data_IF_262918388298
#
_entry.id   IF_262918388298
#
_cell.length_a   1.000
_cell.length_b   1.000
_cell.length_c   1.000
_cell.angle_alpha   90.00
_cell.angle_beta   90.00
_cell.angle_gamma   90.00
#
_symmetry.space_group_name_H-M   'P 1'
#
loop_
_entity.id
_entity.type
_entity.pdbx_description
1 polymer ?
#
# COMPACT_ATOMS: atom_id res chain seq x y z
N UNK A 1 -18.26 -44.31 -11.66
CA UNK A 1 -18.13 -42.92 -12.21
C UNK A 1 -16.74 -42.67 -11.86
N UNK A 2 -16.29 -42.34 -13.24
CA UNK A 2 -14.76 -41.73 -13.47
C UNK A 2 -15.26 -40.01 -12.87
N UNK A 3 -14.15 -40.33 -11.80
CA UNK A 3 -13.73 -38.44 -11.32
C UNK A 3 -13.06 -37.89 -12.05
N UNK A 4 -13.38 -36.74 -12.30
CA UNK A 4 -12.52 -36.02 -13.71
C UNK A 4 -11.09 -35.68 -12.63
N UNK A 5 -10.18 -35.51 -13.31
CA UNK A 5 -8.76 -34.74 -12.88
C UNK A 5 -9.03 -33.31 -12.04
N UNK A 6 -8.43 -33.16 -10.84
CA UNK A 6 -8.81 -32.30 -10.58
C UNK A 6 -8.53 -30.83 -11.23
N UNK A 7 -7.19 -30.68 -11.95
CA UNK A 7 -6.94 -29.99 -12.49
C UNK A 7 -8.03 -29.21 -13.72
N UNK A 8 -8.54 -30.58 -14.49
CA UNK A 8 -9.82 -30.15 -15.24
C UNK A 8 -10.77 -29.62 -14.81
N UNK A 9 -11.07 -29.95 -13.26
CA UNK A 9 -12.83 -29.11 -12.87
C UNK A 9 -11.98 -27.73 -12.51
N UNK A 10 -10.54 -27.33 -12.15
CA UNK A 10 -10.20 -26.37 -11.68
C UNK A 10 -10.04 -25.23 -12.52
N UNK A 11 -9.53 -25.66 -13.97
CA UNK A 11 -9.50 -25.25 -14.85
C UNK A 11 -10.72 -24.69 -15.85
N UNK A 12 -11.96 -25.56 -15.84
CA UNK A 12 -13.11 -25.50 -16.12
C UNK A 12 -14.04 -24.30 -15.73
N UNK A 13 -13.75 -24.44 -14.46
CA UNK A 13 -13.93 -23.43 -13.23
C UNK A 13 -13.86 -21.85 -13.52
N UNK A 14 -11.80 -22.16 -13.76
CA UNK A 14 -11.84 -20.63 -14.57
C UNK A 14 -12.23 -20.03 -15.61
N UNK A 15 -12.11 -20.79 -16.45
CA UNK A 15 -12.46 -20.43 -17.73
C UNK A 15 -14.19 -20.42 -17.80
N UNK A 16 -15.10 -20.79 -16.90
CA UNK A 16 -16.40 -20.55 -16.75
C UNK A 16 -16.83 -19.30 -16.08
N UNK A 17 -15.91 -18.63 -15.26
CA UNK A 17 -15.57 -17.10 -14.93
C UNK A 17 -15.28 -16.38 -15.57
N UNK A 18 -14.08 -16.73 -16.43
CA UNK A 18 -13.82 -16.01 -17.58
C UNK A 18 -14.80 -15.33 -18.68
N UNK A 19 -15.34 -16.72 -18.76
CA UNK A 19 -16.51 -16.33 -20.31
C UNK A 19 -17.70 -15.53 -19.79
N UNK A 20 -18.24 -15.53 -18.39
CA UNK A 20 -18.88 -14.74 -18.11
C UNK A 20 -18.49 -13.27 -17.26
N UNK A 21 -17.60 -13.04 -16.86
CA UNK A 21 -16.86 -11.66 -16.42
C UNK A 21 -15.00 -11.77 -17.06
N UNK A 22 -14.81 -11.36 -18.32
CA UNK A 22 -13.86 -11.39 -18.77
C UNK A 22 -13.03 -10.27 -17.92
N UNK A 23 -13.64 -9.35 -17.18
CA UNK A 23 -12.57 -8.29 -16.45
C UNK A 23 -11.87 -8.98 -15.02
N UNK A 24 -13.01 -10.44 -15.18
CA UNK A 24 -12.11 -11.08 -13.84
C UNK A 24 -10.34 -11.15 -13.69
N UNK A 25 -10.12 -11.07 -14.55
CA UNK A 25 -8.43 -11.46 -15.08
C UNK A 25 -7.70 -9.98 -14.34
N UNK A 26 -8.04 -9.05 -14.30
CA UNK A 26 -7.86 -7.90 -13.37
C UNK A 26 -8.53 -7.90 -11.90
N UNK A 27 -8.64 -8.49 -11.69
CA UNK A 27 -9.13 -8.91 -10.18
C UNK A 27 -8.16 -9.62 -9.76
N UNK A 28 -7.57 -8.71 -8.61
CA UNK A 28 -6.70 -9.75 -7.66
C UNK A 28 -7.53 -11.07 -7.01
N UNK A 29 -8.72 -10.69 -7.00
CA UNK A 29 -9.22 -11.93 -5.94
C UNK A 29 -9.48 -12.62 -6.77
N UNK A 30 -9.54 -12.57 -8.00
CA UNK A 30 -9.60 -14.17 -8.57
C UNK A 30 -8.19 -14.94 -8.80
N UNK A 31 -6.79 -13.79 -8.94
CA UNK A 31 -5.75 -14.92 -9.30
C UNK A 31 -5.75 -15.20 -7.60
N UNK A 32 -5.90 -14.72 -6.47
CA UNK A 32 -6.21 -14.69 -4.96
C UNK A 32 -6.81 -16.55 -4.78
N UNK A 33 -7.88 -16.18 -5.25
CA UNK A 33 -9.10 -17.29 -5.20
C UNK A 33 -8.25 -18.99 -5.51
N UNK A 34 -8.23 -19.03 -6.76
CA UNK A 34 -7.83 -19.48 -7.78
C UNK A 34 -6.48 -20.24 -7.72
N UNK A 35 -5.42 -19.56 -7.47
CA UNK A 35 -4.43 -19.87 -6.80
C UNK A 35 -4.06 -20.85 -5.45
N UNK A 36 -5.34 -20.27 -4.23
CA UNK A 36 -5.52 -20.70 -3.03
C UNK A 36 -6.14 -21.88 -3.36
N UNK A 37 -6.97 -22.62 -3.77
CA UNK A 37 -7.95 -23.49 -4.60
C UNK A 37 -6.72 -24.34 -5.35
N UNK A 38 -6.14 -23.99 -6.08
CA UNK A 38 -5.16 -24.66 -6.58
C UNK A 38 -4.07 -25.53 -6.30
N UNK A 39 -3.68 -24.62 -5.24
CA UNK A 39 -2.92 -25.21 -3.87
C UNK A 39 -3.18 -25.93 -3.05
N UNK A 40 -4.07 -25.37 -2.70
CA UNK A 40 -4.72 -27.12 -1.56
C UNK A 40 -5.07 -27.99 -2.36
N UNK A 41 -5.89 -28.25 -3.85
CA UNK A 41 -5.44 -29.37 -4.68
C UNK A 41 -4.22 -30.51 -4.90
N UNK A 42 -3.15 -28.96 -5.54
CA UNK A 42 -1.81 -29.80 -5.69
C UNK A 42 -1.23 -30.41 -4.51
N UNK A 43 -1.74 -29.85 -2.65
CA UNK A 43 -0.92 -30.67 -1.78
C UNK A 43 -1.76 -31.32 -1.15
N UNK A 44 -2.79 -31.83 -2.04
CA UNK A 44 -4.05 -32.61 -1.03
C UNK A 44 -3.65 -33.38 0.13
N UNK A 45 -3.74 -33.32 1.14
CA UNK A 45 -4.39 -33.71 2.10
C UNK A 45 -5.16 -34.84 2.05
N UNK A 46 -6.34 -34.80 1.45
CA UNK A 46 -7.38 -35.77 1.41
C UNK A 46 -7.04 -36.90 0.79
N UNK A 47 -6.53 -36.80 -0.28
CA UNK A 47 -6.47 -37.82 -1.83
C UNK A 47 -5.78 -39.35 -0.82
N UNK A 48 -4.79 -38.70 0.25
CA UNK A 48 -3.47 -40.03 0.87
C UNK A 48 -4.64 -40.66 1.75
N UNK A 49 -5.71 -40.53 1.90
CA UNK A 49 -6.61 -41.33 2.71
C UNK A 49 -6.51 -41.08 4.29
N UNK A 50 -5.20 -40.39 5.13
CA UNK A 50 -5.02 -40.48 6.12
C UNK A 50 -5.94 -38.88 6.35
N UNK A 51 -7.32 -39.01 6.87
CA UNK A 51 -8.07 -38.48 7.71
C UNK A 51 -7.41 -38.54 9.18
N UNK A 52 -6.88 -37.54 9.81
CA UNK A 52 -6.38 -37.86 11.28
C UNK A 52 -7.33 -37.93 12.11
N UNK A 53 -7.58 -39.55 12.80
CA UNK A 53 -8.20 -39.72 13.88
C UNK A 53 -8.53 -39.18 15.34
N UNK A 54 -7.47 -38.57 15.34
CA UNK A 54 -7.43 -37.76 16.45
C UNK A 54 -7.72 -36.02 16.39
N UNK A 55 -7.99 -35.88 17.38
CA UNK A 55 -8.41 -33.95 17.51
C UNK A 55 -7.05 -33.10 17.37
N UNK A 56 -6.13 -34.01 17.84
CA UNK A 56 -4.83 -33.32 17.61
C UNK A 56 -4.40 -33.47 16.17
N UNK A 57 -4.46 -34.29 15.63
CA UNK A 57 -4.22 -34.61 14.16
C UNK A 57 -5.03 -33.74 13.03
N UNK A 58 -6.11 -33.19 13.55
CA UNK A 58 -7.33 -32.06 12.92
C UNK A 58 -6.47 -31.33 13.60
N UNK A 59 -5.58 -30.64 14.20
CA UNK A 59 -5.00 -29.28 14.62
C UNK A 59 -4.16 -29.23 13.99
N UNK A 60 -3.35 -30.28 13.81
CA UNK A 60 -1.87 -30.36 12.87
C UNK A 60 -2.25 -30.12 11.33
N UNK A 61 -3.18 -31.22 11.03
CA UNK A 61 -3.22 -30.63 9.73
C UNK A 61 -3.87 -29.14 8.88
N UNK A 62 -4.99 -28.62 9.84
CA UNK A 62 -5.14 -27.21 10.04
C UNK A 62 -4.01 -26.25 9.88
N UNK A 63 -3.08 -26.64 10.43
CA UNK A 63 -2.08 -25.63 10.78
C UNK A 63 -1.27 -25.64 9.90
N UNK A 64 -1.10 -26.82 9.44
CA UNK A 64 -0.29 -26.93 8.32
C UNK A 64 -1.04 -26.69 6.85
N UNK A 65 -2.37 -26.91 6.39
CA UNK A 65 -3.02 -26.37 5.29
C UNK A 65 -2.74 -24.99 5.23
N UNK A 66 -3.31 -23.78 6.35
CA UNK A 66 -3.38 -22.08 6.61
C UNK A 66 -1.62 -22.07 6.17
N UNK A 67 -0.45 -22.79 6.85
CA UNK A 67 1.01 -22.58 6.32
C UNK A 67 1.25 -22.94 4.98
N UNK A 68 0.44 -23.54 4.46
CA UNK A 68 1.43 -23.86 2.67
C UNK A 68 0.43 -23.00 1.99
N UNK A 69 -0.93 -22.58 2.09
CA UNK A 69 -1.71 -20.85 1.79
C UNK A 69 -1.12 -19.88 1.73
N UNK A 70 -0.49 -19.58 3.33
CA UNK A 70 0.41 -18.53 3.32
C UNK A 70 1.49 -18.36 2.75
N UNK A 71 2.03 -19.46 2.65
CA UNK A 71 3.25 -19.60 1.72
C UNK A 71 3.24 -19.33 0.10
N UNK A 72 2.05 -19.76 -0.34
CA UNK A 72 2.00 -19.87 -1.30
C UNK A 72 1.74 -18.61 -1.65
N UNK A 73 0.52 -17.99 -1.17
CA UNK A 73 -0.06 -16.52 -1.76
C UNK A 73 0.72 -15.49 -1.08
N UNK A 74 1.27 -15.73 -0.58
CA UNK A 74 2.59 -14.23 0.14
C UNK A 74 3.69 -13.95 -0.85
N UNK A 75 3.50 -14.46 -1.87
CA UNK A 75 4.50 -13.81 -3.18
C UNK A 75 3.48 -12.80 -3.98
N UNK A 76 2.54 -13.60 -4.20
CA UNK A 76 1.15 -13.30 -4.90
C UNK A 76 0.78 -11.82 -4.20
N UNK A 77 0.70 -11.77 -3.17
CA UNK A 77 0.18 -10.82 -1.81
C UNK A 77 0.92 -9.93 -2.34
N UNK A 78 2.28 -9.86 -2.27
CA UNK A 78 2.80 -8.70 -2.54
C UNK A 78 2.97 -8.25 -3.88
N UNK A 79 2.80 -9.20 -5.14
CA UNK A 79 2.88 -8.44 -6.18
C UNK A 79 1.68 -7.96 -6.33
N UNK A 80 0.71 -7.95 -5.72
CA UNK A 80 -0.81 -7.31 -6.42
C UNK A 80 -0.74 -6.46 -5.52
N UNK A 81 -0.56 -6.02 -4.31
CA UNK A 81 -1.04 -5.59 -3.15
C UNK A 81 0.73 -4.53 -2.90
N UNK A 82 1.42 -4.53 -3.06
CA UNK A 82 3.23 -4.71 -2.32
C UNK A 82 2.63 -4.82 -1.24
N UNK A 83 1.81 -5.36 -0.12
CA UNK A 83 2.32 -5.48 1.34
C UNK A 83 2.06 -6.87 1.88
N UNK A 84 2.28 -7.64 2.82
CA UNK A 84 1.90 -8.77 3.28
C UNK A 84 1.93 -9.00 4.93
N UNK A 85 0.65 -9.35 5.53
CA UNK A 85 0.17 -9.64 6.50
C UNK A 85 1.10 -10.83 7.25
N UNK A 86 2.03 -10.18 8.24
CA UNK A 86 2.71 -11.10 9.46
C UNK A 86 1.77 -11.54 10.14
N UNK A 87 0.26 -11.08 10.76
CA UNK A 87 0.08 -11.74 11.81
C UNK A 87 -1.29 -12.10 10.92
N UNK A 88 -1.21 -12.23 10.00
CA UNK A 88 -2.77 -12.63 9.21
C UNK A 88 -2.66 -14.38 8.95
N UNK A 89 -1.47 -14.90 9.17
CA UNK A 89 -1.66 -16.29 9.56
C UNK A 89 -2.30 -16.60 10.95
N UNK A 90 -1.81 -15.77 11.66
CA UNK A 90 -2.86 -16.19 12.99
C UNK A 90 -4.23 -15.77 13.18
N UNK A 91 -4.55 -14.19 12.58
CA UNK A 91 -5.39 -14.02 12.61
C UNK A 91 -6.42 -15.14 11.34
N UNK A 92 -5.96 -15.80 10.58
CA UNK A 92 -6.44 -16.83 9.63
C UNK A 92 -6.95 -17.82 10.41
N UNK A 93 -6.30 -18.67 11.24
CA UNK A 93 -6.35 -19.88 12.57
C UNK A 93 -6.94 -19.55 13.26
N UNK A 94 -7.32 -18.22 13.47
CA UNK A 94 -8.32 -18.05 14.83
C UNK A 94 -10.10 -17.83 14.00
N UNK A 95 -10.01 -17.01 13.26
CA UNK A 95 -10.89 -16.43 12.31
C UNK A 95 -11.77 -17.39 11.26
N UNK A 96 -11.07 -18.00 11.00
CA UNK A 96 -11.22 -19.10 9.63
C UNK A 96 -12.18 -20.61 10.45
N UNK A 97 -11.95 -20.92 11.63
CA UNK A 97 -12.45 -21.66 12.32
C UNK A 97 -13.78 -20.96 12.97
N UNK A 98 -14.16 -20.12 13.91
CA UNK A 98 -14.80 -19.44 14.81
C UNK A 98 -15.64 -18.88 13.65
N UNK A 99 -15.83 -18.36 12.30
CA UNK A 99 -16.80 -17.94 11.52
C UNK A 99 -17.72 -19.52 10.46
N UNK A 100 -16.57 -19.94 10.78
CA UNK A 100 -17.28 -21.25 9.97
C UNK A 100 -18.07 -22.03 11.19
N UNK A 101 -17.77 -22.42 12.21
CA UNK A 101 -18.30 -22.82 13.49
C UNK A 101 -19.65 -22.13 14.18
N UNK A 102 -19.49 -21.29 14.38
CA UNK A 102 -20.11 -20.19 15.14
C UNK A 102 -20.84 -19.18 14.38
N UNK A 103 -20.51 -18.39 13.79
CA UNK A 103 -20.81 -17.44 13.05
C UNK A 103 -21.84 -17.89 12.04
N UNK A 104 -21.47 -18.80 11.08
CA UNK A 104 -22.10 -19.12 9.78
C UNK A 104 -23.45 -19.92 9.93
N UNK A 105 -23.24 -20.79 11.15
CA UNK A 105 -24.63 -21.72 11.34
C UNK A 105 -25.64 -21.02 12.41
N UNK A 106 -25.07 -19.56 13.18
CA UNK A 106 -25.99 -18.78 13.51
C UNK A 106 -26.99 -18.34 12.68
N UNK A 107 -26.32 -17.59 11.63
CA UNK A 107 -26.58 -16.71 11.12
C UNK A 107 -27.42 -17.39 9.79
N UNK A 108 -27.10 -18.81 9.34
CA UNK A 108 -28.43 -18.91 8.48
C UNK A 108 -29.46 -19.62 9.57
N UNK A 109 -29.48 -19.96 10.61
CA UNK A 109 -30.20 -20.76 11.40
C UNK A 109 -31.32 -19.22 11.86
N UNK A 110 -30.22 -18.23 11.78
CA UNK A 110 -31.26 -16.95 11.95
C UNK A 110 -32.10 -16.61 10.59
N UNK A 111 -32.40 -17.04 9.78
CA UNK A 111 -33.40 -17.02 8.30
C UNK A 111 -34.51 -18.02 9.39
N UNK A 112 -34.54 -18.69 9.85
CA UNK A 112 -35.36 -19.28 10.39
C UNK A 112 -36.11 -18.71 11.52
N UNK A 113 -35.18 -18.11 13.00
CA UNK A 113 -35.39 -17.58 13.99
C UNK A 113 -34.60 -16.10 13.95
N UNK A 114 -35.27 -15.34 14.10
CA UNK A 114 -34.22 -14.21 14.25
C UNK A 114 -33.53 -13.51 15.66
N UNK A 115 -33.82 -13.99 16.52
CA UNK A 115 -32.88 -13.73 17.44
C UNK A 115 -31.56 -14.50 17.25
N UNK A 116 -31.54 -15.35 16.78
CA UNK A 116 -30.16 -16.04 16.29
C UNK A 116 -29.15 -15.05 15.52
N UNK A 117 -29.56 -14.15 14.86
CA UNK A 117 -28.80 -12.85 13.70
C UNK A 117 -28.06 -12.19 15.06
N UNK A 118 -28.95 -12.00 16.21
CA UNK A 118 -28.23 -11.11 17.22
C UNK A 118 -27.11 -11.74 18.02
N UNK A 119 -27.09 -13.45 18.36
CA UNK A 119 -26.48 -13.97 19.00
C UNK A 119 -25.19 -14.21 17.82
N UNK A 120 -25.03 -14.11 16.44
CA UNK A 120 -24.08 -14.16 15.52
C UNK A 120 -23.74 -13.13 15.51
N UNK A 121 -24.28 -11.78 15.33
CA UNK A 121 -23.71 -10.32 15.67
C UNK A 121 -23.15 -9.95 17.36
N UNK A 122 -23.30 -11.09 18.23
CA UNK A 122 -22.85 -10.83 19.45
C UNK A 122 -21.54 -11.91 19.37
N UNK A 123 -21.45 -12.72 18.84
CA UNK A 123 -20.36 -13.48 18.72
C UNK A 123 -19.37 -12.93 17.57
N UNK A 124 -19.39 -12.52 16.98
CA UNK A 124 -18.21 -11.34 15.70
C UNK A 124 -17.77 -10.11 17.13
N UNK A 125 -18.37 -9.82 17.48
CA UNK A 125 -17.70 -8.81 18.35
C UNK A 125 -16.38 -9.23 19.00
N UNK A 126 -16.17 -10.56 19.76
CA UNK A 126 -14.84 -10.88 20.22
C UNK A 126 -13.59 -11.37 19.05
N UNK A 127 -14.00 -11.69 17.73
CA UNK A 127 -13.21 -11.99 16.65
C UNK A 127 -12.76 -10.45 16.39
N UNK A 128 -13.77 -9.37 16.08
CA UNK A 128 -13.93 -8.09 15.80
C UNK A 128 -12.52 -7.58 16.43
N UNK A 129 -12.53 -7.47 18.15
CA UNK A 129 -11.70 -6.88 19.06
C UNK A 129 -10.40 -7.43 18.99
N UNK A 130 -10.65 -9.10 18.58
CA UNK A 130 -9.46 -9.98 18.46
C UNK A 130 -8.27 -9.41 17.19
N UNK A 131 -9.05 -8.94 15.95
CA UNK A 131 -8.23 -8.69 14.63
C UNK A 131 -7.92 -7.41 14.70
N UNK A 132 -8.64 -6.34 15.37
CA UNK A 132 -8.43 -4.88 15.22
C UNK A 132 -7.10 -4.85 16.65
N UNK A 133 -6.93 -5.50 17.99
CA UNK A 133 -5.99 -5.78 18.87
C UNK A 133 -4.69 -6.14 17.54
N UNK A 134 -4.55 -7.48 16.71
CA UNK A 134 -3.77 -8.18 15.99
C UNK A 134 -3.35 -6.69 14.71
N UNK A 135 -4.08 -6.25 14.45
CA UNK A 135 -3.54 -5.20 13.41
C UNK A 135 -3.29 -3.66 13.80
N UNK A 136 -3.14 -3.70 15.27
CA UNK A 136 -2.47 -2.55 15.72
C UNK A 136 -1.20 -2.56 16.02
N UNK A 137 -0.45 -3.48 15.95
CA UNK A 137 0.66 -4.34 15.78
C UNK A 137 1.74 -3.05 15.01
N UNK A 138 2.69 -2.62 15.41
CA UNK A 138 3.19 -1.72 14.14
C UNK A 138 3.92 -2.75 13.03
N UNK A 139 3.64 -4.02 13.46
CA UNK A 139 4.49 -4.64 12.69
C UNK A 139 3.26 -5.57 11.27
N UNK A 140 2.30 -5.29 11.83
CA UNK A 140 1.32 -6.29 11.56
C UNK A 140 1.04 -6.53 10.04
N UNK A 141 1.89 -5.46 9.40
CA UNK A 141 1.40 -5.52 7.77
C UNK A 141 2.95 -4.83 7.48
N UNK A 142 3.33 -5.04 6.61
CA UNK A 142 4.89 -4.97 6.27
C UNK A 142 4.87 -4.56 4.38
N UNK A 143 5.02 -3.40 3.95
CA UNK A 143 4.47 -2.87 2.59
C UNK A 143 6.44 -3.51 1.75
N UNK A 144 6.14 -3.66 1.20
CA UNK A 144 7.51 -3.58 0.20
C UNK A 144 7.02 -3.07 -1.24
N UNK A 145 8.37 -1.80 -2.24
CA UNK A 145 7.88 -1.79 -3.26
C UNK A 145 7.64 -2.25 -4.53
N UNK A 146 6.94 -1.93 -5.02
CA UNK A 146 6.33 -2.58 -6.10
C UNK A 146 7.42 -3.24 -7.23
N UNK A 147 8.07 -4.03 -6.87
CA UNK A 147 8.98 -4.79 -7.71
C UNK A 147 8.17 -5.61 -9.23
N UNK A 148 9.17 -5.31 -10.57
CA UNK A 148 8.67 -5.99 -11.80
C UNK A 148 8.30 -6.72 -11.57
N UNK A 149 7.34 -7.38 -13.17
CA UNK A 149 6.87 -8.68 -13.37
C UNK A 149 7.62 -9.54 -13.16
N UNK A 150 8.97 -9.62 -13.90
CA UNK A 150 9.73 -10.85 -13.86
C UNK A 150 10.13 -11.03 -12.38
N UNK A 151 10.63 -10.15 -11.65
CA UNK A 151 10.37 -10.62 -9.93
C UNK A 151 9.30 -11.50 -9.36
N UNK A 152 8.35 -10.67 -9.84
CA UNK A 152 6.92 -11.55 -9.33
C UNK A 152 6.75 -12.41 -9.84
N UNK A 153 6.93 -13.06 -11.20
CA UNK A 153 7.12 -14.49 -11.59
C UNK A 153 7.76 -15.77 -11.20
N UNK A 154 9.33 -14.96 -10.87
CA UNK A 154 10.18 -15.52 -9.96
C UNK A 154 9.82 -16.21 -8.28
N UNK A 155 9.04 -15.05 -8.16
CA UNK A 155 8.61 -15.11 -6.23
C UNK A 155 7.28 -16.45 -6.67
N UNK A 156 6.47 -16.07 -7.37
CA UNK A 156 5.67 -17.12 -7.41
C UNK A 156 5.94 -18.90 -7.90
N UNK A 157 7.33 -18.49 -8.64
CA UNK A 157 7.86 -20.19 -8.29
C UNK A 157 8.57 -20.53 -7.28
N UNK A 158 8.98 -19.52 -6.15
CA UNK A 158 10.10 -19.56 -5.30
C UNK A 158 8.29 -20.17 -4.38
N UNK A 159 7.98 -19.46 -4.29
CA UNK A 159 6.21 -19.84 -3.42
C UNK A 159 5.74 -21.09 -3.71
N UNK A 160 5.92 -21.22 -5.05
CA UNK A 160 5.32 -22.92 -5.44
C UNK A 160 5.67 -24.19 -4.69
N UNK A 161 7.30 -23.52 -5.37
CA UNK A 161 8.68 -24.86 -4.57
C UNK A 161 8.60 -24.93 -3.10
N UNK A 162 8.00 -23.93 -2.61
CA UNK A 162 7.95 -23.89 -0.25
C UNK A 162 6.66 -24.75 -0.66
N UNK A 163 5.50 -24.60 -1.07
CA UNK A 163 4.12 -25.40 -0.77
C UNK A 163 4.07 -26.72 -1.38
N UNK A 164 5.21 -27.18 -2.55
CA UNK A 164 4.83 -27.98 -2.68
C UNK A 164 6.02 -29.25 -1.61
N UNK A 165 5.55 -30.70 -1.82
CA UNK A 165 6.14 -31.71 -0.92
C UNK A 165 7.10 -32.56 -1.73
N UNK A 166 8.05 -31.12 -1.93
CA UNK A 166 9.66 -31.68 -2.32
C UNK A 166 10.45 -31.85 -0.99
N UNK A 167 11.83 -32.63 -1.50
CA UNK A 167 12.57 -32.88 -0.46
C UNK A 167 13.46 -31.09 -0.21
N UNK A 168 13.69 -31.24 1.12
CA UNK A 168 14.42 -29.94 1.34
C UNK A 168 15.51 -29.09 0.62
N UNK A 169 15.98 -30.02 -0.12
CA UNK A 169 17.27 -29.60 -0.86
C UNK A 169 16.58 -28.60 -2.01
N UNK A 170 15.53 -29.21 -2.83
CA UNK A 170 15.03 -28.56 -4.24
C UNK A 170 14.10 -27.34 -3.10
N UNK A 171 13.40 -27.22 -2.22
CA UNK A 171 12.86 -26.18 -1.69
C UNK A 171 13.76 -25.04 -1.01
N UNK A 172 15.26 -25.52 -1.23
CA UNK A 172 15.96 -24.20 -1.25
C UNK A 172 16.54 -23.36 -2.02
N UNK A 173 15.83 -24.23 -3.07
CA UNK A 173 15.89 -22.75 -4.83
C UNK A 173 14.84 -21.76 -4.32
N UNK A 174 13.90 -22.18 -3.15
CA UNK A 174 12.81 -20.76 -3.62
C UNK A 174 13.27 -19.44 -2.91
N UNK A 175 14.33 -19.69 -2.02
CA UNK A 175 15.27 -18.52 -1.64
C UNK A 175 15.48 -17.51 -2.72
N UNK A 176 16.98 -17.93 -3.69
CA UNK A 176 16.89 -17.30 -4.84
C UNK A 176 15.90 -16.91 -5.71
N UNK A 177 14.89 -17.42 -5.79
CA UNK A 177 13.57 -16.75 -6.22
C UNK A 177 13.03 -15.96 -5.65
N UNK A 178 12.61 -16.00 -4.73
CA UNK A 178 12.51 -15.28 -3.70
C UNK A 178 12.93 -13.75 -3.37
N UNK A 179 14.54 -13.73 -3.22
CA UNK A 179 15.52 -12.60 -2.80
C UNK A 179 14.63 -11.45 -4.02
N UNK A 180 14.85 -11.59 -5.50
CA UNK A 180 14.65 -10.13 -6.60
C UNK A 180 13.02 -9.63 -5.85
N UNK A 181 12.45 -10.57 -5.04
CA UNK A 181 10.78 -9.32 -5.05
C UNK A 181 10.89 -8.78 -3.73
N UNK A 182 11.84 -9.99 -2.87
CA UNK A 182 12.09 -9.24 -1.78
C UNK A 182 13.08 -7.94 -1.13
N UNK A 183 14.25 -8.43 -2.17
CA UNK A 183 14.85 -7.01 -2.00
C UNK A 183 14.86 -5.58 -2.98
N UNK A 184 13.67 -5.84 -3.38
CA UNK A 184 13.50 -4.48 -4.88
C UNK A 184 13.26 -3.42 -4.46
N UNK A 185 14.63 -2.44 -4.84
CA UNK A 185 13.78 -1.18 -4.55
C UNK A 185 13.71 -0.24 -5.58
N UNK A 186 12.91 0.64 -6.03
CA UNK A 186 12.36 1.44 -7.17
C UNK A 186 13.94 2.66 -7.79
N UNK A 187 14.14 2.56 -8.62
CA UNK A 187 15.41 3.42 -9.25
C UNK A 187 15.47 4.57 -8.71
N UNK A 188 15.89 5.26 -8.49
CA UNK A 188 16.53 6.30 -8.22
C UNK A 188 17.26 7.39 -9.14
N UNK A 189 17.48 8.57 -9.25
CA UNK A 189 18.02 9.86 -9.85
C UNK A 189 19.18 9.61 -9.04
N UNK A 190 20.40 9.73 -10.45
CA UNK A 190 21.72 9.74 -10.22
C UNK A 190 22.03 11.07 -9.31
N UNK A 191 23.16 10.84 -8.51
CA UNK A 191 23.08 12.76 -8.36
C UNK A 191 23.35 14.17 -9.10
N UNK A 192 22.84 14.75 -8.77
CA UNK A 192 23.49 16.13 -9.09
C UNK A 192 21.86 15.62 -10.54
N UNK A 193 20.70 14.65 -10.57
CA UNK A 193 19.51 14.60 -11.15
C UNK A 193 18.29 14.55 -10.35
N UNK A 194 17.10 14.82 -10.59
CA UNK A 194 15.95 15.11 -9.95
C UNK A 194 14.81 14.78 -10.90
N UNK A 195 14.23 13.50 -10.04
CA UNK A 195 12.70 13.36 -10.90
C UNK A 195 11.19 13.97 -10.30
N UNK A 196 10.87 14.55 -10.74
CA UNK A 196 9.22 14.80 -10.79
C UNK A 196 8.11 13.88 -11.20
N UNK A 197 7.29 13.40 -10.17
CA UNK A 197 6.38 12.70 -10.32
C UNK A 197 4.43 13.46 -9.90
N UNK A 198 4.20 13.80 -10.69
CA UNK A 198 2.94 14.37 -10.61
C UNK A 198 1.68 13.34 -10.79
N UNK A 199 1.23 12.81 -9.69
CA UNK A 199 -0.13 11.83 -9.59
C UNK A 199 -1.53 12.20 -10.23
N UNK A 200 -1.85 11.73 -10.58
CA UNK A 200 -3.19 12.03 -11.04
C UNK A 200 -4.01 11.86 -9.80
N UNK A 201 -4.59 12.96 -8.83
CA UNK A 201 -5.16 12.82 -8.05
C UNK A 201 -6.79 13.71 -8.18
N UNK A 202 -6.60 14.39 -9.47
CA UNK A 202 -8.21 14.74 -10.19
C UNK A 202 -7.90 16.66 -9.63
N UNK A 203 -8.91 17.31 -8.97
CA UNK A 203 -8.54 18.73 -8.68
C UNK A 203 -7.68 18.85 -8.01
N UNK A 204 -6.50 19.60 -7.87
CA UNK A 204 -5.72 20.13 -6.73
C UNK A 204 -4.32 19.87 -7.42
N UNK A 205 -3.70 19.92 -6.28
CA UNK A 205 -1.71 19.83 -6.46
C UNK A 205 -1.23 18.33 -5.73
N UNK A 206 -0.50 17.93 -6.49
CA UNK A 206 0.37 16.83 -5.58
C UNK A 206 1.58 16.95 -6.64
N UNK A 207 2.89 17.07 -6.12
CA UNK A 207 3.95 16.89 -7.03
C UNK A 207 5.05 16.30 -5.72
N UNK A 208 5.50 14.93 -6.54
CA UNK A 208 6.67 14.28 -5.63
C UNK A 208 8.37 14.67 -6.35
N UNK A 209 8.95 15.42 -5.66
CA UNK A 209 10.44 15.40 -6.50
C UNK A 209 11.21 14.18 -5.19
N UNK A 210 12.00 13.58 -6.18
CA UNK A 210 12.73 12.81 -5.71
C UNK A 210 14.36 12.89 -6.09
N UNK A 211 15.01 12.72 -5.44
CA UNK A 211 17.19 12.84 -6.14
C UNK A 211 17.20 11.92 -5.31
N UNK A 212 18.27 11.70 -5.33
CA UNK A 212 19.39 9.94 -4.83
C UNK A 212 19.11 9.71 -3.70
N UNK A 213 18.62 10.02 -2.80
CA UNK A 213 18.50 9.84 -1.31
C UNK A 213 17.46 10.63 -0.58
N UNK A 214 16.65 11.54 -1.05
CA UNK A 214 15.97 12.72 -0.55
C UNK A 214 14.24 12.43 -1.37
N UNK A 215 13.37 12.95 -0.85
CA UNK A 215 12.07 13.00 -1.53
C UNK A 215 11.13 13.94 -0.55
N UNK A 216 10.99 15.36 -1.66
CA UNK A 216 10.11 16.28 -1.62
C UNK A 216 8.88 15.93 -2.15
N UNK A 217 7.33 16.24 -1.12
CA UNK A 217 6.11 16.22 -1.49
C UNK A 217 5.59 17.56 -1.36
N UNK A 218 5.92 18.04 -2.53
CA UNK A 218 5.19 19.33 -3.08
C UNK A 218 3.23 19.34 -3.02
N UNK A 219 2.22 19.65 -2.22
CA UNK A 219 1.27 19.73 -1.90
C UNK A 219 0.53 17.88 -1.67
N UNK A 220 -0.39 18.08 -1.19
CA UNK A 220 -0.97 16.88 -1.09
C UNK A 220 -2.27 16.30 -1.37
N UNK A 221 -2.98 17.62 -2.80
CA UNK A 221 -4.34 17.34 -3.01
C UNK A 221 -5.16 17.19 -1.92
N UNK A 222 -6.62 17.39 -2.65
CA UNK A 222 -7.60 17.37 -2.76
C UNK A 222 -8.34 16.45 -1.20
N UNK A 223 -9.41 17.02 -0.47
CA UNK A 223 -10.23 16.28 -0.13
C UNK A 223 -11.48 15.96 -0.54
N UNK A 224 -11.41 14.51 -0.70
CA UNK A 224 -12.68 14.26 -2.13
C UNK A 224 -14.52 13.85 -1.08
N UNK A 225 -14.30 13.40 0.54
CA UNK A 225 -15.34 13.81 1.20
C UNK A 225 -14.60 13.32 2.51
N UNK A 226 -15.83 13.43 3.43
CA UNK A 226 -15.39 12.83 5.06
C UNK A 226 -14.44 12.06 5.65
N UNK A 227 -14.32 11.04 4.42
CA UNK A 227 -13.80 9.90 4.49
C UNK A 227 -12.50 9.33 3.42
N UNK A 228 -12.27 10.32 2.69
CA UNK A 228 -11.92 10.22 1.76
C UNK A 228 -11.27 11.46 0.85
N UNK A 229 -9.78 10.90 0.76
CA UNK A 229 -9.08 11.95 0.55
C UNK A 229 -7.92 11.49 -0.48
N UNK A 230 -6.93 12.56 -1.26
CA UNK A 230 -5.91 12.19 -2.15
C UNK A 230 -4.84 11.00 -1.31
N UNK A 231 -4.40 11.68 -0.43
CA UNK A 231 -3.36 11.16 1.08
C UNK A 231 -3.52 9.34 0.81
N UNK A 232 -4.67 9.46 1.28
CA UNK A 232 -4.86 7.69 1.22
C UNK A 232 -5.01 7.05 0.39
N UNK A 233 -5.85 7.78 -1.05
CA UNK A 233 -6.17 6.76 -2.29
C UNK A 233 -5.17 6.96 -2.85
N UNK A 234 -4.15 7.98 -3.17
CA UNK A 234 -3.43 8.16 -4.41
C UNK A 234 -1.68 8.35 -4.05
N UNK A 235 -1.52 9.57 -2.76
CA UNK A 235 -0.27 9.45 -2.52
C UNK A 235 0.59 8.48 -1.31
N UNK A 236 -0.34 8.25 -0.44
CA UNK A 236 0.42 6.98 0.68
C UNK A 236 0.60 5.61 -0.40
N UNK A 237 -0.33 5.32 -1.13
CA UNK A 237 -0.11 4.11 -1.99
C UNK A 237 1.28 4.15 -2.91
N UNK A 238 0.70 5.26 -3.35
CA UNK A 238 2.41 5.69 -4.70
C UNK A 238 3.52 5.18 -3.45
N UNK A 239 4.06 6.56 -2.44
CA UNK A 239 4.67 6.35 -1.72
C UNK A 239 5.34 5.05 -1.44
N UNK A 240 4.33 4.04 -1.10
CA UNK A 240 4.55 2.78 -1.05
C UNK A 240 4.52 1.76 -1.63
N UNK A 241 4.78 2.07 -3.58
CA UNK A 241 5.13 1.47 -4.44
C UNK A 241 5.89 1.78 -4.81
N UNK A 242 6.48 3.10 -4.30
CA UNK A 242 7.84 3.49 -4.78
C UNK A 242 9.44 3.09 -3.48
N UNK A 243 8.33 2.70 -2.10
CA UNK A 243 9.32 2.58 -1.49
C UNK A 243 10.05 3.63 -0.87
N UNK A 244 9.12 4.82 -1.01
CA UNK A 244 9.82 6.24 -0.81
C UNK A 244 9.21 6.46 0.70
N UNK A 245 10.39 7.55 1.67
CA UNK A 245 9.96 7.88 2.86
C UNK A 245 10.51 10.08 2.06
N UNK A 246 9.44 10.61 2.98
CA UNK A 246 9.10 11.83 2.16
C UNK A 246 9.87 12.37 3.52
N UNK A 247 10.96 13.32 3.02
CA UNK A 247 11.79 13.86 4.32
C UNK A 247 10.66 15.54 4.42
N UNK A 248 10.58 15.80 3.30
CA UNK A 248 9.61 17.42 3.44
C UNK A 248 7.88 17.35 2.87
N UNK A 249 7.41 17.51 3.33
CA UNK A 249 5.89 17.98 2.93
C UNK A 249 5.94 19.30 2.99
N UNK A 250 5.67 19.46 1.89
CA UNK A 250 5.56 21.02 1.62
C UNK A 250 4.46 21.60 0.85
N UNK A 251 3.72 22.71 1.85
CA UNK A 251 2.63 22.85 1.18
C UNK A 251 2.22 24.34 0.61
N UNK A 252 1.74 24.48 -0.61
CA UNK A 252 1.83 25.67 -1.08
C UNK A 252 1.01 26.88 -0.47
N UNK A 253 -0.31 26.50 -0.12
CA UNK A 253 -0.90 27.43 0.65
C UNK A 253 -2.69 26.60 1.30
N UNK A 254 -3.34 27.42 2.13
CA UNK A 254 -3.75 26.84 2.94
C UNK A 254 -5.58 25.89 2.34
N UNK A 255 -5.21 25.92 0.81
CA UNK A 255 -6.58 25.45 0.22
C UNK A 255 -7.02 24.43 0.10
N UNK A 256 -8.31 23.70 0.09
CA UNK A 256 -8.26 22.35 0.48
C UNK A 256 -7.90 21.37 -0.87
N UNK A 257 -7.86 21.12 -1.52
CA UNK A 257 -7.27 21.11 -3.02
C UNK A 257 -5.29 20.73 -2.71
N UNK A 258 -5.21 21.39 -2.06
CA UNK A 258 -3.77 21.40 -1.65
C UNK A 258 -3.32 20.76 -0.57
N UNK A 259 -4.19 21.14 0.64
CA UNK A 259 -3.83 20.37 2.15
C UNK A 259 -4.55 19.26 2.22
N UNK A 260 -5.62 18.83 1.65
CA UNK A 260 -6.57 17.87 1.68
C UNK A 260 -6.09 16.63 2.36
N UNK A 261 -5.41 15.68 1.53
CA UNK A 261 -4.29 14.66 2.10
C UNK A 261 -3.57 14.43 3.17
N UNK A 262 -3.30 15.73 2.93
CA UNK A 262 -1.60 16.19 4.08
C UNK A 262 -1.49 15.06 5.49
N UNK A 263 -2.87 15.42 6.04
CA UNK A 263 -3.01 14.58 7.43
C UNK A 263 -2.89 12.91 7.43
N UNK A 264 -3.02 12.73 6.56
CA UNK A 264 -2.70 11.53 5.62
C UNK A 264 -1.43 10.70 5.65
N UNK A 265 -0.64 11.72 4.67
CA UNK A 265 0.88 11.55 4.39
C UNK A 265 1.59 11.64 5.82
N UNK A 266 1.17 12.31 6.54
CA UNK A 266 2.01 12.92 7.89
C UNK A 266 1.62 11.46 8.50
N UNK A 267 0.25 10.93 8.46
CA UNK A 267 0.55 9.85 9.91
C UNK A 267 1.07 8.79 8.73
N UNK A 268 1.53 8.52 7.77
CA UNK A 268 2.15 7.42 7.53
C UNK A 268 3.98 7.90 7.18
N UNK A 269 3.95 9.36 7.28
CA UNK A 269 5.57 9.38 7.11
C UNK A 269 6.01 10.36 8.36
N UNK A 270 6.34 10.06 9.80
CA UNK A 270 6.48 10.12 10.85
C UNK A 270 7.62 11.21 10.75
N UNK A 271 8.56 10.82 10.11
CA UNK A 271 9.92 11.60 10.25
C UNK A 271 9.74 13.00 8.96
N UNK A 272 8.48 12.82 8.38
CA UNK A 272 8.32 14.38 7.50
C UNK A 272 8.89 15.48 7.69
N UNK A 273 9.25 16.40 7.61
CA UNK A 273 8.87 17.86 8.05
C UNK A 273 8.01 18.43 7.85
N UNK A 274 7.14 19.41 8.40
CA UNK A 274 5.78 20.10 7.36
C UNK A 274 6.74 21.60 7.10
N UNK A 275 6.90 22.31 5.99
CA UNK A 275 6.72 23.94 5.59
C UNK A 275 5.70 23.83 4.78
N UNK A 276 5.56 24.97 4.81
CA UNK A 276 4.39 25.39 4.17
C UNK A 276 3.98 26.78 4.55
N UNK A 277 2.87 27.72 3.18
CA UNK A 277 2.42 28.97 3.67
C UNK A 277 1.02 28.79 4.52
N UNK A 278 0.77 28.20 5.43
CA UNK A 278 -0.40 27.86 6.56
C UNK A 278 -0.55 27.98 7.58
N UNK A 279 -1.53 28.97 8.32
CA UNK A 279 -2.06 29.82 9.45
C UNK A 279 -1.15 29.09 10.12
N UNK A 280 -0.67 29.66 11.50
CA UNK A 280 -0.74 29.09 12.95
C UNK A 280 -2.21 28.10 13.59
N UNK A 281 -3.28 28.81 13.54
CA UNK A 281 -4.53 27.88 13.59
C UNK A 281 -4.80 27.11 12.73
N UNK A 282 -4.01 26.73 11.47
CA UNK A 282 -4.71 25.00 10.77
C UNK A 282 -4.48 24.17 11.62
N UNK A 283 -5.59 22.78 11.24
CA UNK A 283 -5.69 22.32 12.01
C UNK A 283 -4.30 20.86 11.35
N UNK A 284 -3.50 21.31 10.48
CA UNK A 284 -2.19 20.49 10.42
C UNK A 284 -1.27 20.61 11.45
N UNK A 285 -1.67 21.90 12.24
CA UNK A 285 -0.56 22.74 12.84
C UNK A 285 -0.20 21.56 14.24
N UNK A 286 -1.58 21.07 14.59
CA UNK A 286 -1.93 20.45 15.99
C UNK A 286 -1.50 18.93 15.79
N UNK A 287 -0.92 18.44 14.12
CA UNK A 287 -0.47 17.16 14.13
C UNK A 287 1.22 17.10 13.77
N UNK A 288 1.79 18.45 13.23
CA UNK A 288 2.82 18.53 12.79
C UNK A 288 2.97 20.35 13.01
N UNK A 289 4.17 20.95 14.11
CA UNK A 289 4.03 22.00 13.44
C UNK A 289 4.83 22.65 12.25
N UNK A 290 4.59 23.27 11.15
CA UNK A 290 5.02 23.38 10.42
C UNK A 290 6.02 24.62 10.08
N UNK A 291 7.04 24.79 9.43
CA UNK A 291 7.73 26.00 9.36
C UNK A 291 7.12 26.29 8.32
N UNK A 292 6.94 28.04 8.29
CA UNK A 292 6.68 29.17 7.18
C UNK A 292 7.67 29.08 6.17
N UNK A 293 7.07 29.06 5.29
CA UNK A 293 7.83 29.36 3.75
C UNK A 293 8.09 30.70 3.43
N UNK A 294 9.45 31.00 3.26
CA UNK A 294 9.73 32.44 3.06
C UNK A 294 10.88 32.43 1.95
N UNK A 295 10.68 33.56 0.89
CA UNK A 295 11.31 33.61 -0.23
C UNK A 295 12.96 33.78 0.53
N UNK A 296 13.94 33.19 -0.35
CA UNK A 296 15.30 32.75 0.03
C UNK A 296 16.22 31.71 0.78
N UNK A 297 15.40 31.20 1.53
CA UNK A 297 15.24 29.80 2.18
C UNK A 297 15.94 29.21 0.95
N UNK A 298 16.98 28.08 0.92
CA UNK A 298 17.66 27.69 0.00
C UNK A 298 18.65 26.53 0.75
N UNK A 299 18.19 25.15 0.21
CA UNK A 299 19.01 24.13 0.51
C UNK A 299 19.87 23.30 -0.81
N UNK A 300 20.31 22.43 -0.48
CA UNK A 300 21.05 21.36 -1.50
C UNK A 300 20.98 19.96 -1.24
N UNK A 301 20.22 18.99 -1.80
CA UNK A 301 20.33 17.38 -1.69
C UNK A 301 20.73 16.83 -2.96
N UNK A 302 21.16 16.03 -2.77
CA UNK A 302 22.69 15.23 -3.95
C UNK A 302 22.74 15.79 -4.88
N UNK A 303 23.38 17.32 -4.84
CA UNK A 303 24.07 18.32 -5.66
C UNK A 303 22.61 18.76 -6.51
N UNK A 304 21.47 18.77 -5.63
CA UNK A 304 20.13 19.41 -6.39
C UNK A 304 19.63 21.01 -5.65
N UNK A 305 19.92 21.91 -6.28
CA UNK A 305 19.55 22.86 -5.47
C UNK A 305 17.90 23.50 -5.24
N UNK A 306 17.25 23.85 -4.07
CA UNK A 306 16.44 23.55 -4.06
C UNK A 306 16.16 25.52 -3.20
N UNK A 307 15.10 26.54 -4.19
CA UNK A 307 15.21 27.73 -3.80
C UNK A 307 13.32 28.16 -3.44
N UNK A 308 13.44 28.89 -2.14
CA UNK A 308 12.00 28.96 -2.03
C UNK A 308 12.06 30.70 -2.81
N UNK A 309 11.34 31.07 -3.44
CA UNK A 309 11.27 32.51 -4.18
C UNK A 309 9.59 32.99 -3.77
N UNK A 310 8.62 32.73 -3.02
CA UNK A 310 7.72 33.10 -3.00
C UNK A 310 7.45 32.22 -1.86
N UNK A 311 6.20 32.90 -0.30
CA UNK A 311 6.09 34.59 -0.53
C UNK A 311 7.66 34.96 -0.01
N UNK A 312 7.40 36.51 -0.31
CA UNK A 312 8.79 37.59 0.47
C UNK A 312 8.42 37.97 1.63
N UNK A 313 7.66 37.42 2.62
CA UNK A 313 7.18 37.78 3.72
C UNK A 313 6.65 39.15 4.03
N UNK A 314 6.48 39.86 3.45
CA UNK A 314 5.94 41.05 3.12
C UNK A 314 4.13 40.85 3.01
N UNK A 315 3.64 39.39 3.11
CA UNK A 315 2.25 39.14 2.44
C UNK A 315 1.79 39.01 4.40
N UNK A 316 0.80 39.45 4.57
CA UNK A 316 0.24 39.27 5.59
C UNK A 316 -0.16 38.14 6.17
N UNK A 317 -0.18 37.75 7.90
CA UNK A 317 0.04 36.30 8.19
C UNK A 317 -1.34 35.62 7.68
N UNK A 318 -2.40 36.30 7.42
CA UNK A 318 -3.49 35.96 7.24
C UNK A 318 -4.23 36.66 5.87
N UNK A 319 -3.37 36.42 4.55
CA UNK A 319 -4.06 36.49 3.46
C UNK A 319 -5.25 36.54 3.46
N UNK A 320 -5.99 37.58 2.50
CA UNK A 320 -7.81 37.65 2.32
C UNK A 320 -7.53 36.32 1.19
N UNK A 321 -7.00 36.30 0.18
CA UNK A 321 -6.82 35.22 -0.60
C UNK A 321 -5.27 34.31 -0.83
N UNK A 322 -5.64 33.07 -0.40
CA UNK A 322 -4.54 32.42 -0.07
C UNK A 322 -3.80 32.07 -1.28
N UNK A 323 -3.86 32.19 -2.10
CA UNK A 323 -3.27 32.04 -3.34
C UNK A 323 -1.81 33.13 -3.52
N UNK A 324 -2.77 34.30 -3.19
CA UNK A 324 -1.39 35.18 -3.05
C UNK A 324 -0.43 34.97 -1.97
N UNK A 325 -0.32 34.10 -1.45
CA UNK A 325 0.74 33.52 -0.16
C UNK A 325 1.37 32.28 -0.94
N UNK A 326 1.30 31.52 -1.79
CA UNK A 326 1.90 30.18 -2.19
C UNK A 326 2.81 30.08 -1.73
N UNK A 327 3.42 29.52 -1.79
CA UNK A 327 4.89 28.79 -1.36
C UNK A 327 5.56 28.49 -3.40
N UNK A 328 6.45 29.29 -3.47
CA UNK A 328 6.85 28.98 -5.19
C UNK A 328 8.43 28.54 -4.89
N UNK A 329 9.03 27.50 -5.29
CA UNK A 329 9.45 26.26 -5.19
C UNK A 329 10.73 26.20 -6.44
N UNK A 330 11.86 26.94 -6.66
CA UNK A 330 12.36 26.53 -7.79
C UNK A 330 13.20 25.21 -7.47
N UNK A 331 13.22 24.43 -7.95
CA UNK A 331 14.22 22.81 -8.24
C UNK A 331 15.20 23.14 -9.55
N UNK A 332 16.32 22.92 -9.24
CA UNK A 332 17.82 23.08 -10.17
C UNK A 332 18.72 21.84 -10.09
N UNK A 333 19.12 21.14 -11.07
CA UNK A 333 19.55 20.59 -11.11
C UNK A 333 21.04 20.86 -11.81
N UNK A 334 22.22 20.46 -11.06
CA UNK A 334 23.73 20.57 -11.41
C UNK A 334 24.03 20.86 -13.12
N UNK A 335 24.71 21.48 -13.81
CA UNK A 335 24.80 21.30 -15.01
C UNK A 335 26.09 20.29 -15.17
N UNK A 336 26.14 19.47 -15.95
CA UNK A 336 27.05 18.60 -15.83
C UNK A 336 27.13 17.85 -17.29
N UNK A 337 28.42 18.50 -17.69
CA UNK A 337 29.22 18.20 -18.76
C UNK A 337 28.18 18.31 -20.27
N UNK A 338 27.82 17.42 -20.28
CA UNK A 338 26.85 18.22 -22.00
C UNK A 338 25.60 18.01 -21.75
N UNK A 339 25.18 17.85 -20.73
CA UNK A 339 23.67 18.37 -19.99
C UNK A 339 23.37 19.34 -19.61
N UNK A 340 22.68 20.39 -20.35
CA UNK A 340 22.24 21.65 -19.64
C UNK A 340 21.17 21.34 -18.41
N UNK A 341 21.26 22.14 -17.58
CA UNK A 341 20.93 22.91 -16.53
C UNK A 341 19.25 22.42 -16.13
N UNK A 342 18.49 21.18 -15.62
CA UNK A 342 17.33 21.12 -15.33
C UNK A 342 16.66 22.05 -14.40
N UNK A 343 15.99 22.71 -14.79
CA UNK A 343 15.20 23.41 -13.61
C UNK A 343 14.00 23.62 -13.57
N UNK A 344 13.01 23.38 -12.32
CA UNK A 344 11.50 22.89 -12.28
C UNK A 344 11.04 24.20 -11.44
N UNK A 345 9.83 24.57 -11.79
CA UNK A 345 9.21 25.26 -10.98
C UNK A 345 7.80 25.04 -10.62
N UNK A 346 7.60 24.63 -9.39
CA UNK A 346 6.21 24.29 -8.45
C UNK A 346 5.99 26.00 -7.73
N UNK A 347 4.56 26.17 -8.48
CA UNK A 347 4.14 27.59 -8.06
C UNK A 347 3.21 27.75 -7.13
N UNK A 348 2.12 26.19 -7.26
CA UNK A 348 0.66 26.45 -6.30
C UNK A 348 -0.08 26.77 -7.45
N UNK A 349 -0.66 28.10 -6.79
CA UNK A 349 -2.16 28.57 -7.64
C UNK A 349 -1.33 30.15 -7.04
N UNK A 350 -0.34 30.28 -7.51
CA UNK A 350 0.12 31.84 -7.36
C UNK A 350 -0.61 32.41 -8.45
N UNK A 351 -1.13 34.11 -8.22
CA UNK A 351 -1.96 35.12 -8.79
C UNK A 351 -0.98 35.55 -10.01
N UNK A 352 -1.60 36.28 -11.31
CA UNK A 352 -0.35 36.80 -11.68
C UNK A 352 0.35 38.29 -11.32
N UNK A 353 -0.66 38.74 -10.26
CA UNK A 353 -0.07 39.87 -9.48
C UNK A 353 1.05 39.28 -8.80
N UNK A 354 1.75 38.47 -8.80
CA UNK A 354 2.66 37.93 -7.61
C UNK A 354 3.84 37.13 -8.52
N UNK A 355 4.03 36.78 -9.42
CA UNK A 355 4.65 36.34 -10.92
C UNK A 355 5.10 37.47 -11.57
#
# INVERSE_FOLDING_TARGET
>A
GRRWPWPQVWLLACAAVVLTDPWALWQAGFWLSFVAVGVLFATDFVAAGAYPKSARGHFYALLREQWVVTLALTPLSLLLFGQVSLVGFAANLLAIPWVTLVVTPLALAGVVWAPLWSLAAWALQPLAAGLQWLASWPWAVVFLPAAPLWAGVLALLGGGLLAMRLPWQLRLWSVPLLVPLLCWQAPRPAPGQFELLAPDIGQGNAVLVRTATHTLLYDAGPRFSRESDAGHRVLVPLLRALGERVDVLMLSHRDADHTGGAAAVLAQQPGAALTGSIEAEHALQALRPATPCVAGQRWVWDGVAFEVLHPTGAEPDHPARPNTASCVLRVASEASGAHAQAVALLVGDIEAAQE
#
